data_IF_296110305626
#
_entry.id   IF_296110305626
#
_cell.length_a   1.000
_cell.length_b   1.000
_cell.length_c   1.000
_cell.angle_alpha   90.00
_cell.angle_beta   90.00
_cell.angle_gamma   90.00
#
_symmetry.space_group_name_H-M   'P 1'
#
loop_
_entity.id
_entity.type
_entity.pdbx_description
1 polymer ?
#
# COMPACT_ATOMS: atom_id res chain seq x y z
N UNK A 1 25.86 11.78 24.01
CA UNK A 1 24.95 10.90 23.41
C UNK A 1 25.45 9.78 23.98
N UNK A 2 23.95 9.12 24.37
CA UNK A 2 23.83 8.00 24.78
C UNK A 2 22.43 6.93 24.60
N UNK A 3 21.78 7.10 23.93
CA UNK A 3 20.60 6.57 23.67
C UNK A 3 21.03 5.21 24.26
N UNK A 4 20.44 4.83 25.65
CA UNK A 4 20.72 3.10 26.41
C UNK A 4 19.23 3.08 26.49
N UNK A 5 19.37 1.76 25.65
CA UNK A 5 18.63 0.37 25.38
C UNK A 5 18.49 -0.39 26.61
N UNK A 6 17.46 -0.26 27.04
CA UNK A 6 17.08 -1.68 28.27
C UNK A 6 17.66 -3.08 27.95
N UNK A 7 18.01 -3.78 28.48
CA UNK A 7 18.47 -5.19 28.15
C UNK A 7 17.63 -6.09 29.69
N UNK A 8 17.46 -7.18 29.12
CA UNK A 8 16.46 -8.47 30.29
C UNK A 8 17.84 -9.25 30.76
N UNK A 9 16.74 -10.09 31.24
CA UNK A 9 17.76 -11.14 32.69
C UNK A 9 18.87 -11.88 31.58
N UNK A 10 18.66 -12.01 30.32
CA UNK A 10 19.43 -12.75 29.58
C UNK A 10 20.77 -12.25 28.81
N UNK A 11 20.75 -10.56 28.88
CA UNK A 11 21.39 -9.68 28.15
C UNK A 11 20.68 -9.09 27.10
N UNK A 12 19.90 -9.76 26.33
CA UNK A 12 19.37 -8.74 25.63
C UNK A 12 18.57 -7.77 25.22
N UNK A 13 18.25 -7.00 24.18
CA UNK A 13 17.66 -5.89 24.43
C UNK A 13 15.80 -6.40 24.88
N UNK A 14 15.60 -5.19 25.64
CA UNK A 14 14.19 -5.53 26.22
C UNK A 14 13.52 -4.64 24.58
N UNK A 15 12.95 -5.20 23.91
CA UNK A 15 11.84 -5.29 22.90
C UNK A 15 10.52 -4.39 23.46
N UNK A 16 10.33 -3.28 24.48
CA UNK A 16 9.11 -2.87 25.19
C UNK A 16 8.41 -2.19 24.09
N UNK A 17 8.53 -1.63 22.81
CA UNK A 17 7.64 -1.85 21.78
C UNK A 17 7.30 -3.24 20.97
N UNK A 18 5.89 -3.37 20.78
CA UNK A 18 5.72 -4.35 19.46
C UNK A 18 6.04 -3.89 18.40
N UNK A 19 6.86 -4.65 17.38
CA UNK A 19 7.57 -4.54 16.32
C UNK A 19 6.32 -3.71 14.78
N UNK A 20 6.73 -2.99 14.24
CA UNK A 20 5.34 -2.58 13.31
C UNK A 20 5.10 -3.66 12.48
N UNK A 21 4.28 -3.81 12.23
CA UNK A 21 3.70 -4.74 11.06
C UNK A 21 3.20 -4.12 10.33
N UNK A 22 4.28 -3.58 9.20
CA UNK A 22 3.41 -3.21 7.64
C UNK A 22 2.62 -4.05 6.72
N UNK A 23 1.83 -2.97 6.47
CA UNK A 23 0.60 -4.06 5.55
C UNK A 23 1.14 -3.44 3.72
N UNK A 24 1.46 -4.00 3.00
CA UNK A 24 1.88 -4.07 1.83
C UNK A 24 0.36 -3.46 0.82
N UNK A 25 -0.18 -1.96 0.83
CA UNK A 25 -1.31 -1.08 -0.02
C UNK A 25 -1.15 -2.04 -1.74
N UNK A 26 -1.82 -2.62 -2.10
CA UNK A 26 -1.55 -2.83 -3.85
C UNK A 26 -2.15 -2.26 -4.23
N UNK A 27 -2.78 -1.75 -5.48
CA UNK A 27 -3.61 -1.38 -6.14
C UNK A 27 -3.96 -2.74 -7.24
N UNK A 28 -5.36 -2.85 -7.39
CA UNK A 28 -6.47 -3.61 -7.92
C UNK A 28 -5.96 -3.84 -9.17
N UNK A 29 -5.65 -4.91 -9.58
CA UNK A 29 -4.97 -4.77 -11.27
C UNK A 29 -6.53 -5.60 -11.66
N UNK A 30 -6.31 -5.15 -13.08
CA UNK A 30 -7.42 -5.78 -13.77
C UNK A 30 -7.01 -6.61 -14.71
N UNK A 31 -7.26 -8.08 -14.20
CA UNK A 31 -7.20 -9.47 -14.89
C UNK A 31 -8.25 -9.95 -16.29
N UNK A 32 -8.57 -9.08 -16.22
CA UNK A 32 -10.02 -9.60 -17.42
C UNK A 32 -11.14 -8.07 -17.52
N UNK A 33 -11.07 -7.96 -19.30
CA UNK A 33 -12.27 -6.37 -19.87
C UNK A 33 -13.86 -7.01 -19.05
N UNK A 34 -14.14 -8.33 -18.82
CA UNK A 34 -15.37 -8.63 -17.53
C UNK A 34 -15.67 -7.83 -16.32
N UNK A 35 -14.17 -7.91 -16.14
CA UNK A 35 -14.34 -7.15 -14.74
C UNK A 35 -13.67 -5.73 -14.51
N UNK A 36 -14.25 -4.80 -15.36
CA UNK A 36 -13.96 -3.51 -15.46
C UNK A 36 -14.09 -2.73 -14.05
N UNK A 37 -15.61 -3.30 -13.85
CA UNK A 37 -16.25 -3.08 -12.77
C UNK A 37 -15.13 -2.93 -11.08
N UNK A 38 -14.28 -4.21 -11.18
CA UNK A 38 -13.05 -3.71 -10.63
C UNK A 38 -12.38 -2.57 -10.37
N UNK A 39 -12.25 -1.91 -10.81
CA UNK A 39 -11.38 -0.48 -10.86
C UNK A 39 -12.03 0.41 -10.92
N UNK A 40 -13.63 0.84 -10.74
CA UNK A 40 -14.15 1.44 -10.42
C UNK A 40 -15.28 0.65 -9.03
N UNK A 41 -14.91 0.07 -8.89
CA UNK A 41 -15.96 -0.77 -7.30
C UNK A 41 -15.09 -0.43 -6.08
N UNK A 42 -16.00 -1.63 -5.51
CA UNK A 42 -15.24 -1.60 -3.73
C UNK A 42 -13.80 -1.85 -3.30
N UNK A 43 -13.42 -2.34 -4.47
CA UNK A 43 -11.52 -2.71 -4.41
C UNK A 43 -10.86 -1.47 -4.81
N UNK A 44 -11.57 -1.09 -5.35
CA UNK A 44 -10.64 0.81 -5.75
C UNK A 44 -11.11 1.19 -4.66
N UNK A 45 -12.27 1.58 -3.92
CA UNK A 45 -12.71 2.65 -3.20
C UNK A 45 -12.26 2.02 -1.53
N UNK A 46 -11.56 0.79 -1.39
CA UNK A 46 -11.06 0.09 -0.30
C UNK A 46 -9.46 0.54 -0.21
N UNK A 47 -8.78 0.83 -1.31
CA UNK A 47 -7.40 0.93 -1.91
C UNK A 47 -7.06 2.53 -1.73
N UNK A 48 -8.18 3.61 -1.85
CA UNK A 48 -7.94 4.48 -1.49
C UNK A 48 -7.98 4.87 0.09
N UNK A 49 -8.99 4.20 0.44
CA UNK A 49 -9.06 4.44 1.95
C UNK A 49 -7.50 4.20 2.62
N UNK A 50 -7.43 3.13 2.47
CA UNK A 50 -5.90 2.20 3.05
C UNK A 50 -4.68 3.36 2.75
N UNK A 51 -4.57 4.11 1.23
CA UNK A 51 -3.67 5.03 1.04
C UNK A 51 -3.58 6.05 2.25
N UNK A 52 -5.28 6.62 1.99
CA UNK A 52 -5.58 8.00 2.64
C UNK A 52 -4.79 7.79 4.72
N UNK A 53 -5.20 6.44 4.83
CA UNK A 53 -4.78 6.07 6.61
C UNK A 53 -3.65 6.27 6.53
N UNK A 54 -2.55 5.78 5.49
CA UNK A 54 -1.25 5.53 5.79
C UNK A 54 -0.80 7.03 5.05
N UNK A 55 -0.96 7.71 4.50
CA UNK A 55 -1.08 9.32 4.43
C UNK A 55 -1.06 9.93 5.48
N UNK A 56 -2.19 9.92 6.47
CA UNK A 56 -2.54 10.65 7.50
C UNK A 56 -0.76 10.32 8.58
N UNK A 57 -0.46 9.36 8.07
CA UNK A 57 0.18 8.84 9.73
C UNK A 57 1.95 9.43 8.77
N UNK A 58 2.16 9.33 7.59
CA UNK A 58 3.18 9.65 6.93
C UNK A 58 4.23 10.77 7.06
N UNK A 59 2.50 12.24 6.43
CA UNK A 59 2.42 13.26 5.83
C UNK A 59 2.36 13.49 4.25
N UNK A 60 2.25 12.05 4.10
CA UNK A 60 2.57 12.36 2.37
C UNK A 60 0.87 12.38 1.72
N UNK A 61 1.10 12.81 0.47
CA UNK A 61 -0.11 13.36 -0.10
C UNK A 61 -0.59 12.33 -0.92
N UNK A 62 -1.60 11.21 -1.08
CA UNK A 62 -2.24 10.36 -1.55
C UNK A 62 -2.15 10.88 -2.99
N UNK A 63 -2.64 11.48 -3.33
CA UNK A 63 -2.78 11.74 -5.03
C UNK A 63 -1.13 11.34 -5.52
N UNK A 64 -0.42 11.60 -5.11
CA UNK A 64 0.96 11.29 -5.77
C UNK A 64 1.60 9.64 -5.49
N UNK A 65 1.06 9.50 -4.39
CA UNK A 65 0.92 7.96 -4.20
C UNK A 65 -0.03 6.89 -5.05
N UNK A 66 -0.66 7.15 -4.90
CA UNK A 66 -2.18 6.26 -5.46
C UNK A 66 -1.89 5.83 -6.74
N UNK A 67 -1.19 4.61 -7.07
CA UNK A 67 -1.34 4.30 -8.76
C UNK A 67 -2.98 4.72 -9.65
N UNK A 68 -2.47 4.78 -10.66
CA UNK A 68 -3.40 5.59 -11.62
C UNK A 68 -4.37 4.69 -12.26
N UNK A 69 -5.20 4.47 -12.52
CA UNK A 69 -6.32 3.56 -13.18
C UNK A 69 -5.65 2.90 -14.59
N UNK A 70 -4.83 4.08 -15.32
CA UNK A 70 -3.60 3.59 -16.30
C UNK A 70 -2.52 2.57 -15.82
N UNK A 71 -1.94 2.35 -15.07
CA UNK A 71 -1.01 1.72 -14.17
C UNK A 71 -1.77 0.22 -13.62
N UNK A 72 -3.06 0.45 -13.65
CA UNK A 72 -3.56 -1.27 -13.14
C UNK A 72 -3.86 -2.00 -13.97
N UNK A 73 -3.79 -1.65 -15.73
CA UNK A 73 -4.23 -2.74 -16.78
C UNK A 73 -2.25 -3.34 -16.80
N UNK A 74 -2.47 -4.30 -17.23
CA UNK A 74 -1.75 -5.50 -18.12
C UNK A 74 -1.20 -4.66 -19.33
N UNK A 75 0.54 -5.01 -19.32
CA UNK A 75 0.77 -4.22 -20.45
C UNK A 75 0.20 -4.69 -22.26
N UNK A 76 -0.19 -6.06 -22.09
CA UNK A 76 -1.08 -6.88 -22.92
C UNK A 76 -2.34 -6.25 -23.52
N UNK A 77 -2.75 -5.84 -22.18
CA UNK A 77 -4.15 -5.21 -22.45
C UNK A 77 -3.82 -3.66 -23.04
N UNK A 78 -3.42 -2.93 -22.62
CA UNK A 78 -2.66 -1.69 -22.92
C UNK A 78 -2.27 -1.48 -24.66
N UNK A 79 -1.72 -2.44 -25.25
CA UNK A 79 -1.26 -2.88 -26.32
C UNK A 79 -2.90 -2.92 -27.24
N UNK A 80 -3.35 -3.79 -26.75
CA UNK A 80 -4.86 -3.65 -27.50
C UNK A 80 -5.38 -2.50 -28.14
N UNK A 81 -5.52 -1.41 -26.85
CA UNK A 81 -6.04 -0.59 -26.86
C UNK A 81 -5.57 0.91 -27.54
N UNK A 82 -4.17 0.75 -27.73
CA UNK A 82 -3.50 1.62 -28.06
C UNK A 82 -3.88 1.76 -30.02
N UNK A 83 -4.71 1.01 -30.59
CA UNK A 83 -4.81 0.99 -32.00
C UNK A 83 -5.97 1.48 -32.30
#
# INVERSE_FOLDING_TARGET
MSGGYRLDSDGDVEMSFPQPVYEFITAPKLKSWTKLCVLRGLARKRYEVKIAERCAVTGEIPERISASVKSCFDVDILAVIAR
#
